data_IF_920897358204
#
_entry.id   IF_920897358204
#
_cell.length_a   1.000
_cell.length_b   1.000
_cell.length_c   1.000
_cell.angle_alpha   90.00
_cell.angle_beta   90.00
_cell.angle_gamma   90.00
#
_symmetry.space_group_name_H-M   'P 1'
#
loop_
_entity.id
_entity.type
_entity.pdbx_description
1 polymer ?
#
# COMPACT_ATOMS: atom_id res chain seq x y z
N UNK A 1 1.38 45.42 -10.92
CA UNK A 1 1.97 44.23 -10.10
C UNK A 1 3.35 44.65 -9.80
N UNK A 2 3.78 44.06 -9.27
CA UNK A 2 4.97 44.22 -8.71
C UNK A 2 5.99 43.39 -9.10
N UNK A 3 7.16 44.48 -9.14
CA UNK A 3 8.75 43.51 -9.83
C UNK A 3 8.95 42.37 -8.62
N UNK A 4 8.64 42.30 -7.26
CA UNK A 4 8.89 40.75 -7.25
C UNK A 4 7.48 39.94 -7.42
N UNK A 5 6.69 40.16 -6.83
CA UNK A 5 5.77 39.23 -7.83
C UNK A 5 6.36 38.59 -8.94
N UNK A 6 6.60 39.24 -10.04
CA UNK A 6 7.69 39.03 -11.46
C UNK A 6 8.77 37.69 -10.58
N UNK A 7 9.33 38.28 -10.17
CA UNK A 7 10.19 37.47 -9.69
C UNK A 7 10.09 36.40 -8.90
N UNK A 8 9.04 36.57 -7.96
CA UNK A 8 7.87 35.09 -7.35
C UNK A 8 7.35 34.03 -8.25
N UNK A 9 6.97 34.48 -9.09
CA UNK A 9 6.20 33.62 -10.50
C UNK A 9 7.11 33.12 -11.53
N UNK A 10 8.82 33.82 -11.87
CA UNK A 10 9.61 33.03 -12.95
C UNK A 10 10.41 31.98 -11.78
N UNK A 11 10.91 32.25 -10.65
CA UNK A 11 10.69 31.11 -9.44
C UNK A 11 10.31 29.72 -9.18
N UNK A 12 8.72 30.13 -9.32
CA UNK A 12 7.36 29.47 -9.03
C UNK A 12 7.99 28.50 -10.25
N UNK A 13 7.67 29.22 -11.34
CA UNK A 13 8.14 28.05 -12.58
C UNK A 13 9.22 27.64 -12.94
N UNK A 14 10.23 27.75 -12.49
CA UNK A 14 11.65 27.21 -12.71
C UNK A 14 11.44 26.07 -11.57
N UNK A 15 11.16 26.28 -10.55
CA UNK A 15 10.68 25.25 -9.50
C UNK A 15 10.10 23.73 -10.10
N UNK A 16 8.35 24.28 -10.57
CA UNK A 16 7.77 23.42 -11.46
C UNK A 16 8.27 23.00 -12.44
N UNK A 17 9.61 23.42 -13.33
CA UNK A 17 10.21 22.72 -14.86
C UNK A 17 11.10 21.21 -13.65
N UNK A 18 11.45 22.34 -12.78
CA UNK A 18 12.66 21.04 -11.86
C UNK A 18 12.14 19.79 -11.34
N UNK A 19 10.63 19.75 -10.61
CA UNK A 19 10.12 19.12 -10.19
C UNK A 19 9.41 17.93 -11.73
N UNK A 20 9.40 19.00 -12.51
CA UNK A 20 8.48 17.73 -13.96
C UNK A 20 10.28 17.35 -14.24
N UNK A 21 11.14 17.49 -14.26
CA UNK A 21 12.33 16.82 -14.61
C UNK A 21 12.64 15.63 -13.86
N UNK A 22 12.70 15.57 -12.58
CA UNK A 22 12.92 14.96 -11.06
C UNK A 22 11.88 13.73 -11.39
N UNK A 23 10.58 14.09 -11.70
CA UNK A 23 9.63 12.96 -11.51
C UNK A 23 9.58 12.33 -13.24
N UNK A 24 9.89 12.92 -14.07
CA UNK A 24 10.50 12.32 -15.69
C UNK A 24 11.76 10.90 -15.23
N UNK A 25 13.15 11.62 -14.16
CA UNK A 25 14.33 10.79 -14.35
C UNK A 25 13.45 9.65 -12.80
N UNK A 26 12.74 9.61 -12.21
CA UNK A 26 12.47 9.15 -10.88
C UNK A 26 11.75 7.73 -11.26
N UNK A 27 10.65 8.15 -12.54
CA UNK A 27 9.88 7.54 -13.46
C UNK A 27 10.93 6.04 -14.24
N UNK A 28 11.47 6.67 -14.83
CA UNK A 28 12.77 6.09 -16.24
C UNK A 28 13.56 5.60 -15.35
N UNK A 29 14.13 5.37 -13.67
CA UNK A 29 14.90 4.98 -12.48
C UNK A 29 13.70 4.12 -12.72
N UNK A 30 12.47 4.46 -12.48
CA UNK A 30 11.54 2.65 -11.36
C UNK A 30 11.08 1.99 -12.60
N UNK A 31 11.50 1.97 -14.05
CA UNK A 31 10.82 1.23 -14.88
C UNK A 31 12.73 0.31 -14.75
N UNK A 32 13.70 0.96 -14.99
CA UNK A 32 14.79 0.53 -14.87
C UNK A 32 14.72 -0.99 -13.60
N UNK A 33 14.16 -0.62 -12.27
CA UNK A 33 14.74 -1.06 -11.45
C UNK A 33 13.01 -2.55 -11.69
N UNK A 34 12.14 -2.20 -12.47
CA UNK A 34 11.07 -3.25 -12.41
C UNK A 34 11.42 -4.07 -13.61
N UNK A 35 12.48 -3.27 -14.52
CA UNK A 35 12.92 -4.95 -15.72
C UNK A 35 14.09 -5.19 -14.87
N UNK A 36 14.97 -4.64 -14.41
CA UNK A 36 15.74 -5.74 -13.39
C UNK A 36 15.26 -6.73 -12.47
N UNK A 37 14.25 -6.14 -11.84
CA UNK A 37 13.21 -7.05 -10.81
C UNK A 37 13.12 -8.73 -11.37
N UNK A 38 12.35 -8.16 -12.53
CA UNK A 38 11.78 -9.12 -13.74
C UNK A 38 12.75 -9.98 -14.18
N UNK A 39 13.72 -9.68 -14.41
CA UNK A 39 14.67 -10.23 -15.05
C UNK A 39 15.70 -11.17 -14.03
N UNK A 40 15.28 -10.87 -12.82
CA UNK A 40 16.11 -11.31 -11.82
C UNK A 40 15.13 -12.79 -11.49
N UNK A 41 13.54 -12.52 -11.18
CA UNK A 41 12.85 -13.16 -10.94
C UNK A 41 12.99 -14.47 -12.37
N UNK A 42 13.02 -14.19 -13.67
CA UNK A 42 13.35 -15.10 -14.68
C UNK A 42 14.34 -15.95 -14.54
N UNK A 43 15.42 -15.18 -13.53
CA UNK A 43 16.59 -16.67 -13.10
C UNK A 43 16.29 -17.42 -12.06
N UNK A 44 15.37 -17.47 -11.28
CA UNK A 44 15.13 -17.55 -10.05
C UNK A 44 14.31 -18.99 -10.28
N UNK A 45 13.85 -19.60 -11.23
CA UNK A 45 13.27 -20.87 -11.19
C UNK A 45 13.47 -21.67 -13.21
N UNK A 46 14.57 -22.66 -13.05
CA UNK A 46 13.92 -23.90 -13.93
C UNK A 46 13.30 -24.94 -12.89
N UNK A 47 12.31 -25.25 -13.44
CA UNK A 47 11.92 -26.72 -12.09
C UNK A 47 12.66 -28.04 -12.32
N UNK A 48 12.87 -28.37 -11.09
CA UNK A 48 12.99 -30.25 -11.11
C UNK A 48 12.19 -30.53 -10.28
N UNK A 49 10.84 -31.20 -10.82
CA UNK A 49 10.36 -32.15 -10.14
C UNK A 49 11.25 -33.52 -10.25
N UNK A 50 11.45 -34.47 -8.95
CA UNK A 50 11.84 -35.67 -8.89
C UNK A 50 11.42 -36.13 -7.75
N UNK A 51 9.92 -36.65 -7.32
CA UNK A 51 9.46 -37.65 -6.38
C UNK A 51 10.61 -38.65 -6.62
N UNK A 52 10.89 -39.29 -4.99
CA UNK A 52 10.87 -40.27 -4.63
C UNK A 52 11.39 -40.71 -3.03
N UNK A 53 10.51 -41.47 -2.42
CA UNK A 53 9.99 -41.91 -0.92
C UNK A 53 10.91 -42.25 -0.05
N UNK A 54 10.53 -41.70 1.36
CA UNK A 54 11.09 -43.00 2.14
C UNK A 54 11.92 -43.41 3.07
N UNK A 55 12.56 -43.10 4.19
CA UNK A 55 12.82 -44.03 5.24
C UNK A 55 13.16 -43.10 6.79
N UNK A 56 12.42 -43.08 8.36
CA UNK A 56 12.47 -43.88 9.18
C UNK A 56 13.67 -43.83 9.94
N UNK A 57 14.45 -43.52 11.12
CA UNK A 57 13.68 -43.90 12.49
C UNK A 57 14.30 -43.12 13.19
N UNK A 58 13.61 -43.16 14.13
CA UNK A 58 13.92 -42.95 15.93
C UNK A 58 15.46 -42.45 16.22
N UNK A 59 15.73 -41.66 17.48
CA UNK A 59 16.28 -41.76 18.35
C UNK A 59 16.27 -40.08 19.17
N UNK A 60 15.58 -39.26 20.32
CA UNK A 60 16.29 -39.73 21.84
C UNK A 60 17.04 -38.56 22.05
N UNK A 61 16.21 -38.44 23.47
CA UNK A 61 16.94 -37.63 24.37
C UNK A 61 16.28 -36.00 24.90
N UNK A 62 15.69 -36.00 26.10
CA UNK A 62 15.73 -34.68 27.00
C UNK A 62 16.86 -34.01 27.90
N UNK A 63 16.28 -33.02 28.18
CA UNK A 63 17.84 -31.91 28.31
C UNK A 63 18.24 -32.39 29.83
N UNK A 64 19.27 -31.15 30.55
CA UNK A 64 19.22 -30.78 31.83
C UNK A 64 19.86 -29.12 31.29
N UNK A 65 19.90 -28.16 32.44
CA UNK A 65 19.26 -27.97 33.56
C UNK A 65 20.30 -26.94 34.22
N UNK A 66 19.38 -25.60 34.98
CA UNK A 66 20.12 -25.42 35.98
C UNK A 66 20.94 -23.49 35.84
N UNK A 67 20.43 -22.60 36.03
CA UNK A 67 20.70 -21.70 37.16
C UNK A 67 21.43 -20.63 37.00
N UNK A 68 21.12 -19.38 37.95
CA UNK A 68 21.17 -18.67 39.18
C UNK A 68 20.58 -17.42 39.10
N UNK A 69 19.74 -17.42 40.61
CA UNK A 69 18.92 -16.66 40.93
C UNK A 69 19.54 -15.19 41.19
N UNK A 70 18.27 -14.46 41.13
CA UNK A 70 18.51 -13.01 42.24
C UNK A 70 19.12 -12.03 42.13
N UNK A 71 19.16 -10.76 42.13
CA UNK A 71 19.01 -9.64 42.94
C UNK A 71 17.35 -9.15 42.99
N UNK A 72 16.99 -8.46 44.44
CA UNK A 72 15.73 -7.90 44.92
C UNK A 72 16.03 -6.86 44.68
N UNK A 73 15.21 -5.81 44.42
CA UNK A 73 15.21 -4.29 45.09
C UNK A 73 14.15 -3.47 44.61
N UNK A 74 13.14 -2.33 44.77
CA UNK A 74 12.57 -2.75 46.17
C UNK A 74 10.85 -2.04 46.17
N UNK A 75 10.00 -2.49 46.80
CA UNK A 75 8.76 -1.73 46.41
C UNK A 75 8.88 -0.33 47.26
N UNK A 76 7.99 0.52 46.57
CA UNK A 76 8.23 2.01 46.78
C UNK A 76 6.93 2.68 46.09
N UNK A 77 6.16 2.49 47.00
CA UNK A 77 4.71 3.41 46.91
C UNK A 77 4.72 4.71 46.83
N UNK A 78 4.56 5.11 45.83
CA UNK A 78 4.56 6.83 45.72
C UNK A 78 3.30 7.32 45.00
N UNK A 79 1.73 7.30 44.90
CA UNK A 79 0.88 7.33 44.45
C UNK A 79 1.33 8.78 43.78
N UNK A 80 0.58 8.62 42.53
CA UNK A 80 0.71 9.39 41.36
C UNK A 80 -0.05 8.71 40.14
N UNK A 81 -1.47 8.61 39.80
CA UNK A 81 -2.22 8.02 39.39
C UNK A 81 -1.42 8.68 37.56
N UNK A 82 -0.80 7.73 36.46
CA UNK A 82 -0.48 8.48 35.06
C UNK A 82 -1.79 7.37 34.46
N UNK A 83 -2.85 7.40 34.54
CA UNK A 83 -4.46 6.96 33.65
C UNK A 83 -4.80 7.66 33.47
N UNK A 84 -5.32 8.70 33.55
CA UNK A 84 -6.52 9.62 33.10
C UNK A 84 -6.02 10.39 31.59
N UNK A 85 -5.00 10.58 31.48
CA UNK A 85 -3.97 11.88 30.04
C UNK A 85 -3.93 10.55 28.99
N UNK A 86 -2.99 9.39 29.62
CA UNK A 86 -2.87 8.32 28.21
C UNK A 86 -3.88 7.48 27.70
N UNK A 87 -5.15 6.90 28.31
CA UNK A 87 -6.06 6.83 27.66
C UNK A 87 -7.09 7.84 26.79
N UNK A 88 -7.12 9.17 27.40
CA UNK A 88 -7.75 10.23 26.98
C UNK A 88 -6.92 10.45 25.29
N UNK A 89 -5.37 10.46 25.44
CA UNK A 89 -4.81 11.11 24.23
C UNK A 89 -4.62 9.11 23.49
N UNK A 90 -4.97 7.99 23.42
CA UNK A 90 -5.31 6.98 22.76
C UNK A 90 -6.95 7.32 22.12
N UNK A 91 -7.80 7.25 22.70
CA UNK A 91 -9.06 7.47 22.78
C UNK A 91 -8.96 8.56 21.30
N UNK A 92 -8.31 9.58 21.94
CA UNK A 92 -8.17 10.89 20.42
C UNK A 92 -7.20 10.01 19.39
N UNK A 93 -6.44 9.41 19.51
CA UNK A 93 -5.38 8.84 18.29
C UNK A 93 -6.56 7.96 17.70
N UNK A 94 -7.22 6.97 18.32
CA UNK A 94 -8.07 5.94 17.64
C UNK A 94 -8.94 6.69 16.54
N UNK A 95 -9.63 8.13 17.31
CA UNK A 95 -10.76 8.94 16.74
C UNK A 95 -10.43 9.22 15.61
N UNK A 96 -8.80 10.19 15.65
CA UNK A 96 -8.13 10.53 14.21
C UNK A 96 -7.91 9.62 13.10
N UNK A 97 -6.89 8.02 13.97
CA UNK A 97 -6.80 6.92 12.80
C UNK A 97 -8.29 6.68 11.88
N UNK A 98 -9.52 6.40 12.66
CA UNK A 98 -10.29 6.10 12.26
C UNK A 98 -11.14 7.46 11.16
N UNK A 99 -11.21 8.15 11.86
CA UNK A 99 -11.42 9.83 10.68
C UNK A 99 -10.55 9.60 9.33
N UNK A 100 -9.12 9.24 9.54
CA UNK A 100 -8.40 9.02 8.37
C UNK A 100 -8.78 7.32 7.54
N UNK A 101 -8.81 6.58 8.20
CA UNK A 101 -9.20 4.60 7.63
C UNK A 101 -10.25 5.32 6.87
N UNK A 102 -11.62 5.48 7.23
CA UNK A 102 -12.84 5.61 7.12
C UNK A 102 -12.97 5.58 5.58
N UNK A 103 -12.35 7.10 4.98
CA UNK A 103 -12.74 7.43 3.75
C UNK A 103 -11.88 6.82 2.60
N UNK A 104 -10.81 6.38 3.01
CA UNK A 104 -9.83 5.39 2.05
C UNK A 104 -10.67 3.55 2.16
N UNK A 105 -11.68 2.97 3.39
CA UNK A 105 -12.18 1.62 3.26
C UNK A 105 -13.81 2.04 2.43
N UNK A 106 -14.15 3.02 2.38
CA UNK A 106 -15.72 3.29 2.09
C UNK A 106 -15.33 3.65 0.40
N UNK A 107 -14.50 3.94 0.11
CA UNK A 107 -14.07 4.18 -1.07
C UNK A 107 -13.47 2.80 -2.15
N UNK A 108 -13.16 2.07 -1.52
CA UNK A 108 -12.24 0.63 -1.72
C UNK A 108 -13.73 -0.22 -1.81
N UNK A 109 -14.30 -0.01 -0.61
CA UNK A 109 -15.57 -1.20 -0.92
C UNK A 109 -16.47 -0.80 -1.74
N UNK A 110 -16.82 0.38 -2.30
CA UNK A 110 -17.37 0.82 -3.50
C UNK A 110 -16.91 -0.10 -4.61
N UNK A 111 -15.67 0.42 -4.87
CA UNK A 111 -15.06 -0.43 -5.84
C UNK A 111 -14.89 -2.01 -5.83
N UNK A 112 -14.70 -2.50 -4.70
CA UNK A 112 -15.02 -3.91 -4.51
C UNK A 112 -16.38 -4.33 -5.07
N UNK A 113 -17.38 -3.90 -4.69
CA UNK A 113 -18.51 -3.95 -4.88
C UNK A 113 -18.92 -3.91 -6.28
N UNK A 114 -18.47 -2.99 -7.09
CA UNK A 114 -18.97 -3.25 -8.38
C UNK A 114 -18.09 -3.72 -9.40
N UNK A 115 -16.76 -4.44 -9.01
CA UNK A 115 -16.33 -5.51 -9.26
C UNK A 115 -16.78 -6.94 -9.12
N UNK A 116 -17.36 -7.19 -7.59
CA UNK A 116 -18.49 -8.30 -7.81
C UNK A 116 -19.87 -8.74 -8.49
N UNK A 117 -20.32 -7.16 -8.47
CA UNK A 117 -21.55 -7.49 -9.21
C UNK A 117 -21.26 -7.19 -10.53
N UNK A 118 -20.40 -7.61 -10.85
CA UNK A 118 -20.04 -8.19 -12.96
C UNK A 118 -20.53 -6.76 -13.39
N UNK A 119 -20.39 -5.55 -13.07
CA UNK A 119 -20.80 -3.90 -13.48
C UNK A 119 -19.82 -3.65 -14.85
N UNK A 120 -21.05 -2.76 -15.87
CA UNK A 120 -19.55 -2.78 -17.18
C UNK A 120 -18.23 -2.57 -16.55
N UNK A 121 -17.28 -3.04 -17.61
CA UNK A 121 -15.85 -2.21 -17.36
C UNK A 121 -16.01 -0.92 -17.45
N UNK A 122 -16.55 0.00 -18.20
CA UNK A 122 -16.68 1.42 -18.69
C UNK A 122 -17.02 1.75 -17.03
N UNK A 123 -17.75 1.39 -16.45
CA UNK A 123 -18.47 1.84 -15.00
C UNK A 123 -17.16 1.47 -13.72
N UNK A 124 -16.71 0.46 -13.98
CA UNK A 124 -15.62 0.63 -13.11
C UNK A 124 -14.04 1.36 -13.02
N UNK A 125 -13.92 1.60 -14.61
CA UNK A 125 -12.91 2.64 -15.12
C UNK A 125 -13.36 4.13 -14.41
N UNK A 126 -14.20 4.38 -14.44
CA UNK A 126 -14.88 5.37 -14.27
C UNK A 126 -14.86 5.72 -12.31
N UNK A 127 -15.63 4.80 -11.65
CA UNK A 127 -14.80 4.97 -10.56
C UNK A 127 -13.31 5.07 -9.90
N UNK A 128 -12.69 4.07 -10.80
CA UNK A 128 -10.90 3.79 -10.45
C UNK A 128 -10.76 5.28 -10.96
N UNK A 129 -10.95 5.87 -11.80
CA UNK A 129 -10.56 7.34 -11.94
C UNK A 129 -11.08 8.77 -10.87
N UNK A 130 -12.87 8.60 -10.34
CA UNK A 130 -12.85 9.08 -9.29
C UNK A 130 -11.62 8.47 -7.88
N UNK A 131 -11.24 7.48 -7.96
CA UNK A 131 -10.30 7.31 -7.03
C UNK A 131 -8.95 7.84 -6.96
N UNK A 132 -8.48 7.85 -8.04
CA UNK A 132 -7.27 8.43 -8.76
C UNK A 132 -7.04 9.84 -8.30
N UNK A 133 -8.55 10.62 -8.93
CA UNK A 133 -8.37 12.37 -8.53
C UNK A 133 -8.27 12.54 -7.44
N UNK A 134 -9.40 11.71 -6.47
CA UNK A 134 -8.94 11.78 -5.12
C UNK A 134 -7.52 11.64 -4.02
N UNK A 135 -6.89 10.34 -4.56
CA UNK A 135 -5.27 10.15 -3.99
C UNK A 135 -4.68 11.26 -4.63
N UNK A 136 -5.01 12.05 -5.67
CA UNK A 136 -3.89 12.95 -6.27
C UNK A 136 -4.43 14.57 -5.41
N UNK A 137 -5.52 14.29 -5.19
CA UNK A 137 -5.97 16.06 -4.26
C UNK A 137 -5.24 15.64 -2.49
N UNK A 138 -5.63 14.59 -1.85
CA UNK A 138 -5.95 14.35 -0.57
C UNK A 138 -4.28 13.56 -0.49
N UNK A 139 -4.00 12.70 -1.01
CA UNK A 139 -2.69 11.60 -0.48
C UNK A 139 -1.50 11.59 -1.36
N UNK A 140 -0.74 13.25 -2.02
CA UNK A 140 0.33 12.80 -2.34
C UNK A 140 1.34 12.05 -2.78
N UNK A 141 1.43 11.23 -1.68
CA UNK A 141 2.21 10.76 -1.59
C UNK A 141 2.52 9.32 -2.33
N UNK A 142 1.21 8.97 -2.82
CA UNK A 142 0.53 7.83 -3.63
C UNK A 142 0.74 7.14 -5.05
N UNK A 143 1.35 8.30 -5.44
CA UNK A 143 2.03 7.93 -7.02
C UNK A 143 2.07 6.79 -7.49
N UNK A 144 2.55 5.68 -6.78
CA UNK A 144 2.71 4.31 -7.59
C UNK A 144 1.14 3.70 -7.26
N UNK A 145 0.50 4.29 -6.92
CA UNK A 145 -1.02 3.46 -6.49
C UNK A 145 -2.07 4.31 -8.20
N UNK A 146 -1.54 5.62 -8.53
CA UNK A 146 -2.56 6.37 -9.22
C UNK A 146 -1.71 5.84 -10.38
N UNK A 147 -0.90 5.59 -10.76
CA UNK A 147 -0.37 5.36 -11.81
C UNK A 147 -1.06 3.65 -12.46
N UNK A 148 -0.95 2.18 -11.60
CA UNK A 148 -1.65 1.44 -11.65
C UNK A 148 -3.19 1.26 -11.84
N UNK A 149 -3.61 2.17 -11.08
CA UNK A 149 -5.52 3.09 -11.45
C UNK A 149 -5.55 3.08 -12.63
N UNK A 150 -4.50 4.00 -13.31
CA UNK A 150 -4.70 4.76 -14.78
C UNK A 150 -4.47 3.49 -15.68
N UNK A 151 -3.98 2.67 -15.48
CA UNK A 151 -3.40 1.20 -16.31
C UNK A 151 -4.80 0.46 -16.39
N UNK A 152 -5.83 0.17 -15.36
CA UNK A 152 -6.21 -0.23 -15.61
C UNK A 152 -7.84 0.41 -15.64
N UNK A 153 -8.00 1.44 -15.31
CA UNK A 153 -8.92 2.30 -16.12
C UNK A 153 -8.68 2.57 -17.61
N UNK A 154 -7.89 2.67 -18.50
CA UNK A 154 -7.19 2.66 -19.60
C UNK A 154 -7.98 1.32 -20.28
N UNK A 155 -7.34 0.00 -19.72
CA UNK A 155 -7.74 -1.44 -20.24
C UNK A 155 -9.20 -1.41 -20.39
N UNK A 156 -10.16 -1.01 -19.17
CA UNK A 156 -11.17 -1.44 -18.78
C UNK A 156 -12.05 -0.07 -19.85
N UNK A 157 -11.57 0.55 -19.93
CA UNK A 157 -12.06 1.75 -21.16
C UNK A 157 -11.87 0.94 -22.44
N UNK A 158 -11.31 0.25 -23.10
CA UNK A 158 -11.03 -0.55 -24.03
C UNK A 158 -11.31 -2.04 -24.52
N UNK A 159 -11.85 -2.50 -23.23
CA UNK A 159 -12.48 -3.62 -22.63
C UNK A 159 -13.55 -4.33 -23.92
N UNK A 160 -13.39 -5.36 -24.92
CA UNK A 160 -14.09 -5.43 -25.78
C UNK A 160 -15.67 -6.49 -25.36
N UNK A 161 -15.23 -6.75 -24.04
CA UNK A 161 -16.48 -7.78 -23.66
C UNK A 161 -17.31 -6.70 -22.65
N UNK A 162 -18.37 -7.15 -22.37
CA UNK A 162 -19.87 -6.49 -21.64
C UNK A 162 -19.36 -6.58 -20.13
N UNK A 163 -18.81 -7.52 -19.98
CA UNK A 163 -18.68 -8.03 -18.12
C UNK A 163 -16.88 -8.34 -18.05
N UNK A 164 -16.59 -7.97 -17.02
CA UNK A 164 -14.56 -8.54 -16.91
C UNK A 164 -14.87 -10.12 -16.92
N UNK A 165 -13.32 -10.81 -17.31
CA UNK A 165 -13.41 -11.91 -17.51
C UNK A 165 -13.33 -12.41 -16.05
N UNK A 166 -13.07 -13.39 -15.68
CA UNK A 166 -12.91 -14.34 -14.02
C UNK A 166 -11.58 -13.82 -13.90
N UNK A 167 -10.51 -14.11 -14.66
CA UNK A 167 -9.27 -14.03 -14.20
C UNK A 167 -8.90 -12.15 -14.46
N UNK A 168 -9.55 -11.17 -14.70
CA UNK A 168 -9.35 -9.61 -14.55
C UNK A 168 -10.04 -9.28 -13.52
N UNK A 169 -11.48 -9.81 -13.31
CA UNK A 169 -12.01 -9.58 -12.24
C UNK A 169 -11.13 -9.91 -10.90
N UNK A 170 -10.08 -10.93 -10.53
CA UNK A 170 -9.34 -11.50 -9.86
C UNK A 170 -8.44 -10.38 -9.42
N UNK A 171 -7.96 -10.33 -10.44
CA UNK A 171 -6.21 -9.50 -10.37
C UNK A 171 -6.65 -7.93 -10.34
N UNK A 172 -7.81 -7.84 -10.36
CA UNK A 172 -8.32 -5.94 -10.14
C UNK A 172 -8.71 -6.33 -8.88
N UNK A 173 -9.86 -7.27 -8.16
CA UNK A 173 -10.07 -7.03 -6.63
C UNK A 173 -8.32 -7.05 -5.75
N UNK A 174 -7.48 -7.99 -6.47
CA UNK A 174 -6.15 -8.29 -5.62
C UNK A 174 -5.39 -6.70 -5.75
N UNK A 175 -5.21 -6.05 -6.61
CA UNK A 175 -5.00 -4.74 -6.86
C UNK A 175 -5.98 -3.91 -6.02
N UNK A 176 -7.30 -3.76 -5.91
CA UNK A 176 -7.70 -2.69 -5.37
C UNK A 176 -7.33 -3.25 -3.30
N UNK A 177 -7.19 -4.85 -3.15
CA UNK A 177 -7.02 -4.84 -1.68
C UNK A 177 -5.77 -4.51 -1.53
N UNK A 178 -4.42 -4.84 -2.23
CA UNK A 178 -3.45 -4.03 -1.86
C UNK A 178 -3.28 -2.32 -2.10
N UNK A 179 -4.17 -2.26 -3.29
CA UNK A 179 -3.14 -0.80 -2.95
C UNK A 179 -4.24 0.20 -1.51
N UNK A 180 -5.63 -0.49 -0.62
CA UNK A 180 -6.21 0.12 0.13
C UNK A 180 -5.80 -0.45 1.70
N UNK A 181 -4.62 -1.58 1.65
CA UNK A 181 -3.94 -2.20 2.70
C UNK A 181 -2.62 -0.82 2.46
N UNK A 182 -2.07 -0.98 1.41
CA UNK A 182 -0.84 0.46 1.59
C UNK A 182 -1.54 1.44 1.75
N UNK A 183 -1.95 1.92 1.38
CA UNK A 183 -3.26 3.28 1.72
C UNK A 183 -3.49 3.43 3.37
N UNK A 184 -3.70 2.32 3.57
CA UNK A 184 -4.60 2.44 5.46
C UNK A 184 -2.49 2.30 5.93
N UNK A 185 -1.59 1.00 5.61
CA UNK A 185 -0.56 0.64 6.83
C UNK A 185 0.64 2.07 6.56
N UNK A 186 0.48 2.73 5.29
CA UNK A 186 1.54 3.83 5.04
C UNK A 186 1.61 4.83 5.93
N UNK A 187 1.13 4.90 7.50
CA UNK A 187 0.72 6.29 8.37
C UNK A 187 1.06 5.73 9.57
#
# INVERSE_FOLDING_TARGET
>A
MTQEVQEIMSLLRRVVSTLKEISAKVNEASYTLSTVAGMLESLKFPEERKEVSVAVEETGGAPPAVGVESVKAAEGEAGGKPVAVEAAGEEQLVKVSERLRKPIEDRFKRLEALIEEGTKPVEIAEELLSIKSWIYEEYPSFLPIVYHIDMWSRKLKSYGAPTLSPSDKSRLLFSAAEWKERMTKAR
#
